data_IF_852601244125
#
_entry.id   IF_852601244125
#
_cell.length_a   1.000
_cell.length_b   1.000
_cell.length_c   1.000
_cell.angle_alpha   90.00
_cell.angle_beta   90.00
_cell.angle_gamma   90.00
#
_symmetry.space_group_name_H-M   'P 1'
#
loop_
_entity.id
_entity.type
_entity.pdbx_description
1 polymer ?
#
# COMPACT_ATOMS: atom_id res chain seq x y z
N UNK A 1 17.07 -5.73 1.12
CA UNK A 1 16.47 -4.25 1.89
C UNK A 1 15.05 -4.96 2.28
N UNK A 2 15.01 -5.59 3.76
CA UNK A 2 13.89 -6.63 4.29
C UNK A 2 13.67 -5.41 5.61
N UNK A 3 12.31 -5.07 5.45
CA UNK A 3 11.47 -4.30 6.29
C UNK A 3 11.35 -5.33 7.43
N UNK A 4 11.86 -5.13 8.61
CA UNK A 4 11.24 -5.75 9.80
C UNK A 4 9.98 -6.01 10.48
N UNK A 5 9.66 -6.89 10.44
CA UNK A 5 7.95 -7.54 10.53
C UNK A 5 7.76 -6.59 11.86
N UNK A 6 8.39 -5.91 12.68
CA UNK A 6 7.76 -5.17 14.12
C UNK A 6 7.17 -4.14 13.24
N UNK A 7 7.97 -3.72 12.24
CA UNK A 7 7.17 -2.20 11.67
C UNK A 7 5.67 -2.73 11.76
N UNK A 8 4.95 -3.71 11.59
CA UNK A 8 3.67 -3.93 11.22
C UNK A 8 2.99 -4.31 12.82
N UNK A 9 3.50 -4.86 13.93
CA UNK A 9 2.89 -5.69 15.04
C UNK A 9 3.18 -4.99 16.03
N UNK A 10 4.36 -3.64 15.68
CA UNK A 10 4.81 -3.15 17.18
C UNK A 10 6.25 -4.04 17.79
N UNK A 11 6.55 -3.40 18.49
CA UNK A 11 8.02 -3.83 19.43
C UNK A 11 7.49 -4.23 20.58
N UNK A 12 8.31 -4.56 21.28
CA UNK A 12 8.55 -4.59 22.75
C UNK A 12 9.47 -3.59 23.54
N UNK A 13 8.95 -3.22 24.96
CA UNK A 13 9.68 -2.37 25.49
C UNK A 13 10.42 -2.74 26.21
N UNK A 14 11.61 -3.36 26.39
CA UNK A 14 12.80 -3.85 27.10
C UNK A 14 12.65 -3.27 28.61
N UNK A 15 12.54 -2.10 29.02
CA UNK A 15 12.47 -1.44 29.73
C UNK A 15 11.61 -1.42 30.79
N UNK A 16 10.57 -2.16 30.18
CA UNK A 16 9.21 -2.71 31.18
C UNK A 16 9.69 -4.24 31.55
N UNK A 17 10.25 -4.73 31.11
CA UNK A 17 11.02 -6.53 31.22
C UNK A 17 11.10 -7.05 32.46
N UNK A 18 12.01 -5.78 33.53
CA UNK A 18 12.36 -6.15 34.73
C UNK A 18 11.33 -5.84 35.68
N UNK A 19 10.23 -5.14 35.30
CA UNK A 19 8.79 -5.23 35.94
C UNK A 19 7.90 -6.13 36.02
N UNK A 20 7.82 -6.34 34.56
CA UNK A 20 6.57 -7.35 34.17
C UNK A 20 7.30 -8.77 33.29
N UNK A 21 6.39 -9.45 33.61
CA UNK A 21 6.65 -11.33 32.77
C UNK A 21 6.92 -10.97 31.28
N UNK A 22 7.48 -11.69 30.63
CA UNK A 22 7.74 -11.91 29.16
C UNK A 22 6.11 -11.84 28.92
N UNK A 23 5.19 -12.18 28.85
CA UNK A 23 3.97 -12.59 28.31
C UNK A 23 2.83 -11.88 29.08
N UNK A 24 3.87 -10.45 29.78
CA UNK A 24 2.26 -9.84 30.25
C UNK A 24 2.23 -8.35 28.67
N UNK A 25 1.05 -8.48 28.79
CA UNK A 25 0.70 -7.55 27.56
C UNK A 25 1.08 -5.84 27.81
N UNK A 26 1.42 -5.16 29.16
CA UNK A 26 1.97 -4.12 29.30
C UNK A 26 3.52 -3.75 28.91
N UNK A 27 4.50 -4.82 29.04
CA UNK A 27 5.52 -4.72 28.05
C UNK A 27 5.29 -4.29 26.63
N UNK A 28 4.21 -4.33 25.93
CA UNK A 28 3.98 -4.20 24.30
C UNK A 28 3.51 -2.85 23.68
N UNK A 29 4.48 -2.45 23.09
CA UNK A 29 4.67 -1.11 22.32
C UNK A 29 3.57 -1.42 21.19
N UNK A 30 2.26 -1.03 21.07
CA UNK A 30 1.26 -1.44 20.01
C UNK A 30 1.62 -0.03 18.54
N UNK A 31 2.86 0.05 18.52
CA UNK A 31 2.54 0.84 17.69
C UNK A 31 2.69 0.64 16.16
N UNK A 32 3.07 -0.18 15.74
CA UNK A 32 3.18 -0.97 14.63
C UNK A 32 1.95 -0.84 13.34
N UNK A 33 2.09 -0.49 12.19
CA UNK A 33 1.29 -0.27 11.19
C UNK A 33 -0.17 -1.15 11.15
N UNK A 34 -0.31 -2.34 11.60
CA UNK A 34 -1.86 -2.90 11.82
C UNK A 34 -2.55 -2.10 13.26
N UNK A 35 -1.42 -1.86 14.00
CA UNK A 35 -2.04 -1.61 15.94
C UNK A 35 -2.40 0.00 15.68
N UNK A 36 -1.99 0.77 15.15
CA UNK A 36 -2.14 1.67 15.18
C UNK A 36 -3.58 2.40 13.76
N UNK A 37 -3.32 1.50 12.38
CA UNK A 37 -4.18 1.65 11.75
C UNK A 37 -5.79 0.83 11.66
N UNK A 38 -5.98 0.22 13.24
CA UNK A 38 -7.40 -0.87 13.30
C UNK A 38 -8.36 -0.12 13.21
N UNK A 39 -9.50 -0.27 12.57
CA UNK A 39 -10.73 0.64 12.68
C UNK A 39 -10.57 1.52 11.40
N UNK A 40 -9.23 1.10 10.91
CA UNK A 40 -9.21 2.38 9.66
C UNK A 40 -8.30 1.62 8.55
N UNK A 41 -7.49 2.20 7.86
CA UNK A 41 -7.07 1.96 6.90
C UNK A 41 -5.32 1.65 6.80
N UNK A 42 -4.76 0.90 6.83
CA UNK A 42 -3.41 -0.40 6.37
C UNK A 42 -2.82 -0.05 4.88
N UNK A 43 -1.94 1.40 4.45
CA UNK A 43 -1.81 1.61 3.15
C UNK A 43 -0.25 0.49 3.24
N UNK A 44 -0.05 -0.06 2.21
CA UNK A 44 1.70 -0.17 1.58
C UNK A 44 2.18 0.60 -0.02
N UNK A 45 3.40 0.37 0.47
CA UNK A 45 3.95 0.97 -0.95
C UNK A 45 5.00 -0.06 -1.58
N UNK A 46 4.51 -0.41 -2.47
CA UNK A 46 5.84 -1.61 -3.11
C UNK A 46 5.95 -2.76 -2.32
N UNK A 47 4.66 -3.65 -1.89
CA UNK A 47 4.28 -4.15 -0.98
C UNK A 47 5.40 -5.98 -1.31
N UNK A 48 4.76 -6.15 -2.56
CA UNK A 48 6.08 -7.09 -3.22
C UNK A 48 7.43 -7.41 -3.74
N UNK A 49 7.82 -6.17 -3.02
CA UNK A 49 9.52 -5.96 -2.93
C UNK A 49 9.82 -6.36 -1.45
N UNK A 50 9.15 -7.22 -0.84
CA UNK A 50 9.38 -7.80 0.50
C UNK A 50 9.13 -8.87 0.70
N UNK A 51 9.99 -9.70 1.71
CA UNK A 51 10.34 -10.85 1.83
C UNK A 51 8.32 -11.48 2.20
N UNK A 52 8.66 -13.17 2.15
CA UNK A 52 7.18 -13.60 2.10
C UNK A 52 7.05 -13.40 3.62
N UNK A 53 7.81 -13.61 4.34
CA UNK A 53 7.45 -13.71 6.04
C UNK A 53 7.28 -11.86 6.91
N UNK A 54 7.28 -10.72 5.55
CA UNK A 54 6.33 -9.58 5.72
C UNK A 54 4.77 -9.93 5.58
N UNK A 55 4.42 -10.52 4.56
CA UNK A 55 3.66 -10.49 3.50
C UNK A 55 2.79 -11.43 4.88
N UNK A 56 3.28 -12.88 5.40
CA UNK A 56 2.67 -13.25 6.72
C UNK A 56 1.50 -12.48 7.39
N UNK A 57 1.55 -11.42 7.57
CA UNK A 57 1.38 -10.91 8.74
C UNK A 57 0.03 -10.09 8.00
N UNK A 58 0.09 -10.04 6.58
CA UNK A 58 -0.94 -9.41 5.66
C UNK A 58 -1.90 -10.57 5.72
N UNK A 59 -1.59 -11.75 5.20
CA UNK A 59 -2.62 -13.42 5.10
C UNK A 59 -3.17 -13.27 6.80
N UNK A 60 -2.72 -13.33 7.71
CA UNK A 60 -3.13 -13.58 9.15
C UNK A 60 -4.45 -12.67 9.00
N UNK A 61 -4.20 -10.98 9.00
CA UNK A 61 -5.03 -10.19 9.02
C UNK A 61 -6.26 -10.33 8.58
N UNK A 62 -5.91 -10.91 6.73
CA UNK A 62 -7.01 -10.68 5.70
C UNK A 62 -7.97 -12.17 6.03
N UNK A 63 -7.02 -13.29 6.79
CA UNK A 63 -7.69 -14.41 6.97
C UNK A 63 -8.86 -14.64 8.26
N UNK A 64 -7.57 -14.29 9.40
CA UNK A 64 -8.01 -14.35 10.87
C UNK A 64 -8.59 -13.38 11.09
N UNK A 65 -8.91 -12.09 10.72
CA UNK A 65 -8.99 -11.09 11.16
C UNK A 65 -8.10 -11.06 12.92
N UNK A 66 -6.77 -11.04 12.88
CA UNK A 66 -5.87 -10.88 13.67
C UNK A 66 -4.37 -10.80 13.41
N UNK A 67 -3.44 -10.75 13.69
CA UNK A 67 -2.39 -10.11 13.44
C UNK A 67 -1.45 -10.43 14.94
N UNK A 68 -0.27 -11.06 14.24
CA UNK A 68 0.62 -11.41 15.73
C UNK A 68 1.36 -10.51 16.36
N UNK A 69 1.08 -10.45 18.37
CA UNK A 69 1.13 -9.26 19.24
C UNK A 69 2.76 -9.06 18.85
N UNK A 70 3.43 -8.06 19.04
CA UNK A 70 4.94 -7.72 19.41
C UNK A 70 5.42 -9.21 20.40
N UNK A 71 6.62 -9.87 20.32
CA UNK A 71 7.05 -11.15 20.71
C UNK A 71 6.03 -12.37 20.48
N UNK A 72 6.41 -13.21 21.86
CA UNK A 72 5.28 -14.03 22.09
C UNK A 72 3.64 -14.01 23.00
N UNK A 73 3.22 -12.85 22.42
CA UNK A 73 2.02 -12.70 22.79
C UNK A 73 0.69 -13.67 22.36
N UNK A 74 -0.54 -13.05 22.73
CA UNK A 74 -1.74 -13.57 22.27
C UNK A 74 -1.76 -13.00 20.60
N UNK A 75 -2.36 -13.60 19.30
CA UNK A 75 -2.82 -12.69 18.50
C UNK A 75 -3.60 -11.09 19.01
N UNK A 76 -3.50 -10.43 18.13
CA UNK A 76 -4.28 -9.43 18.26
C UNK A 76 -5.06 -9.11 17.57
N UNK A 77 -6.59 -8.74 17.84
CA UNK A 77 -8.00 -8.81 16.71
C UNK A 77 -7.81 -7.42 15.61
N UNK A 78 -7.57 -7.62 14.56
CA UNK A 78 -7.21 -6.43 13.46
C UNK A 78 -8.94 -5.96 12.66
N UNK A 79 -9.21 -5.18 12.57
CA UNK A 79 -10.27 -4.72 11.80
C UNK A 79 -10.28 -3.57 11.21
N UNK A 80 -9.67 -3.87 9.49
CA UNK A 80 -9.58 -2.72 8.79
C UNK A 80 -9.62 -3.13 6.94
N UNK A 81 -9.62 -1.99 6.48
CA UNK A 81 -9.04 -2.05 5.18
C UNK A 81 -7.37 -1.80 5.01
N UNK A 82 -7.19 -3.17 4.13
CA UNK A 82 -5.67 -2.78 3.59
C UNK A 82 -5.13 -2.62 2.51
N UNK A 83 -4.87 -1.24 1.79
CA UNK A 83 -4.87 -1.21 0.54
C UNK A 83 -2.94 -1.45 0.54
N UNK A 84 -2.60 -1.84 -0.90
CA UNK A 84 -1.64 -1.80 -1.56
C UNK A 84 -1.07 -1.00 -2.80
N UNK A 85 -0.10 -0.42 -2.88
CA UNK A 85 0.23 -0.06 -4.01
C UNK A 85 1.76 -0.90 -4.68
N UNK A 86 1.53 -1.11 -6.21
CA UNK A 86 2.45 -2.14 -6.83
C UNK A 86 2.84 -2.07 -8.11
N UNK A 87 3.89 -1.86 -8.65
CA UNK A 87 4.20 -1.86 -10.40
C UNK A 87 3.98 -3.28 -10.85
N UNK A 88 3.51 -3.20 -12.26
CA UNK A 88 2.68 -4.61 -12.83
C UNK A 88 3.70 -5.27 -12.85
N UNK A 89 5.42 -4.94 -12.89
CA UNK A 89 6.43 -5.87 -12.70
C UNK A 89 6.58 -6.83 -12.07
N UNK A 90 6.09 -6.61 -10.66
CA UNK A 90 6.90 -7.51 -9.45
C UNK A 90 5.46 -7.62 -8.81
N UNK A 91 4.26 -7.51 -9.61
CA UNK A 91 2.88 -8.12 -9.68
C UNK A 91 3.32 -9.59 -10.33
N UNK A 92 3.60 -9.42 -11.89
CA UNK A 92 3.97 -10.47 -12.40
C UNK A 92 5.23 -11.46 -11.86
N UNK A 93 6.24 -11.04 -11.57
CA UNK A 93 7.22 -11.68 -10.59
C UNK A 93 6.53 -12.38 -9.84
N UNK A 94 5.53 -11.81 -8.61
CA UNK A 94 4.89 -12.21 -7.57
C UNK A 94 3.83 -13.21 -8.15
N UNK A 95 3.28 -13.08 -8.76
CA UNK A 95 2.18 -13.99 -9.59
C UNK A 95 3.15 -15.13 -10.08
N UNK A 96 4.12 -15.23 -10.58
CA UNK A 96 4.80 -16.13 -11.08
C UNK A 96 5.60 -17.37 -10.13
N UNK A 97 5.33 -17.04 -9.27
CA UNK A 97 6.26 -17.74 -7.87
C UNK A 97 5.02 -18.88 -7.41
N UNK A 98 4.82 -20.12 -7.49
CA UNK A 98 4.02 -20.99 -6.61
C UNK A 98 4.05 -20.94 -5.10
N UNK A 99 5.08 -20.49 -4.79
CA UNK A 99 4.47 -20.63 -3.15
C UNK A 99 3.90 -19.45 -2.61
N UNK A 100 3.15 -18.20 -3.61
CA UNK A 100 2.92 -17.20 -3.26
C UNK A 100 1.30 -17.42 -3.31
N UNK A 101 0.66 -18.61 -3.78
CA UNK A 101 -0.58 -19.02 -3.81
C UNK A 101 -1.29 -18.63 -3.22
N UNK A 102 -0.94 -18.61 -1.81
CA UNK A 102 -1.96 -18.68 -0.61
C UNK A 102 -2.55 -16.97 -0.52
N UNK A 103 -1.52 -16.34 -0.78
CA UNK A 103 -1.43 -14.76 -0.53
C UNK A 103 -2.36 -14.07 -2.14
N UNK A 104 -2.11 -15.11 -3.10
CA UNK A 104 -2.65 -14.49 -4.18
C UNK A 104 -4.02 -14.76 -3.97
N UNK A 105 -5.08 -15.77 -3.42
CA UNK A 105 -6.17 -15.77 -3.09
C UNK A 105 -6.87 -14.75 -2.49
N UNK A 106 -5.93 -14.04 -1.40
CA UNK A 106 -6.63 -12.85 -0.62
C UNK A 106 -6.54 -12.03 -1.35
N UNK A 107 -6.15 -11.44 -2.53
CA UNK A 107 -5.70 -10.06 -2.70
C UNK A 107 -6.46 -9.70 -4.09
N UNK A 108 -7.42 -8.76 -4.09
CA UNK A 108 -8.27 -8.13 -5.21
C UNK A 108 -7.46 -7.26 -5.89
N UNK A 109 -6.67 -7.18 -6.81
CA UNK A 109 -6.03 -7.02 -8.01
C UNK A 109 -6.89 -5.71 -8.51
N UNK A 110 -6.76 -4.33 -8.49
CA UNK A 110 -7.49 -3.12 -9.02
C UNK A 110 -6.16 -2.51 -10.23
N UNK A 111 -6.61 -2.88 -11.15
CA UNK A 111 -5.58 -2.08 -12.37
C UNK A 111 -6.27 -0.38 -12.51
N UNK A 112 -5.54 0.40 -12.83
CA UNK A 112 -5.82 1.89 -12.88
C UNK A 112 -5.07 1.96 -14.15
N UNK A 113 -5.70 2.20 -15.42
CA UNK A 113 -5.35 2.82 -17.02
C UNK A 113 -5.16 4.04 -16.53
N UNK A 114 -4.16 4.29 -17.70
CA UNK A 114 -4.26 5.54 -17.79
C UNK A 114 -5.19 6.47 -18.13
N UNK A 115 -5.50 7.75 -17.69
CA UNK A 115 -6.37 8.51 -18.46
C UNK A 115 -5.95 8.95 -19.64
N UNK A 116 -7.80 8.75 -20.62
CA UNK A 116 -7.09 9.07 -22.34
C UNK A 116 -8.49 9.76 -22.39
N UNK A 117 -9.27 10.30 -21.60
CA UNK A 117 -10.56 11.44 -21.64
C UNK A 117 -9.25 12.99 -21.11
N UNK A 118 -9.89 13.72 -22.39
CA UNK A 118 -9.03 15.19 -22.37
C UNK A 118 -9.41 15.53 -21.16
N UNK A 119 -11.12 15.64 -21.10
CA UNK A 119 -11.34 16.74 -20.45
C UNK A 119 -11.22 16.03 -18.42
N UNK A 120 -10.49 15.26 -18.07
CA UNK A 120 -10.46 14.38 -17.43
C UNK A 120 -8.92 14.82 -16.71
N UNK A 121 -8.27 14.59 -18.02
CA UNK A 121 -6.78 15.06 -17.89
C UNK A 121 -6.38 16.37 -17.21
N UNK A 122 -6.87 16.88 -17.80
CA UNK A 122 -6.92 18.30 -17.81
C UNK A 122 -7.72 18.77 -16.39
N UNK A 123 -8.86 18.09 -15.31
CA UNK A 123 -9.18 18.21 -14.24
C UNK A 123 -7.67 17.55 -13.33
N UNK A 124 -7.28 16.40 -13.82
CA UNK A 124 -5.75 16.02 -12.66
C UNK A 124 -4.84 17.18 -12.66
N UNK A 125 -4.81 18.25 -13.59
CA UNK A 125 -3.70 19.21 -13.96
C UNK A 125 -3.99 20.48 -13.06
N UNK A 126 -5.21 20.46 -13.46
CA UNK A 126 -6.02 21.43 -12.39
C UNK A 126 -5.59 21.36 -11.24
N UNK A 127 -5.81 20.34 -10.76
CA UNK A 127 -6.03 19.50 -9.08
C UNK A 127 -4.53 19.57 -9.07
N UNK A 128 -3.23 19.55 -9.66
CA UNK A 128 -2.17 19.67 -8.91
C UNK A 128 -1.75 20.92 -9.06
N UNK A 129 -1.57 22.04 -9.78
CA UNK A 129 -1.56 23.29 -9.73
C UNK A 129 -2.35 24.07 -8.55
N UNK A 130 -3.82 23.54 -8.32
CA UNK A 130 -4.79 24.16 -7.16
C UNK A 130 -3.98 23.84 -5.53
N UNK A 131 -3.06 22.62 -5.71
CA UNK A 131 -2.19 22.35 -4.87
C UNK A 131 -0.92 22.34 -4.88
N UNK A 132 -0.89 23.03 -5.49
CA UNK A 132 1.09 24.36 -5.43
C UNK A 132 0.37 25.42 -5.49
N UNK A 133 2.14 25.66 -5.05
CA UNK A 133 2.32 27.42 -4.82
C UNK A 133 2.54 28.22 -6.26
N UNK A 134 2.06 27.30 -7.25
CA UNK A 134 1.98 27.90 -8.83
C UNK A 134 1.23 29.68 -8.46
N UNK A 135 1.96 30.70 -9.03
CA UNK A 135 1.33 31.72 -9.12
C UNK A 135 1.51 32.77 -10.64
N UNK A 136 2.02 31.98 -11.24
CA UNK A 136 2.34 32.60 -12.93
C UNK A 136 0.89 32.20 -14.00
N UNK A 137 0.97 33.05 -14.09
CA UNK A 137 0.07 33.46 -15.27
C UNK A 137 0.23 32.16 -16.11
N UNK A 138 -0.95 31.45 -16.75
CA UNK A 138 -1.15 30.40 -17.99
C UNK A 138 -1.99 30.71 -18.89
N UNK A 139 -1.34 31.13 -19.65
CA UNK A 139 -2.13 31.42 -21.25
C UNK A 139 -3.30 30.41 -21.43
N UNK A 140 -4.47 31.03 -22.31
CA UNK A 140 -5.48 30.28 -22.70
C UNK A 140 -5.51 28.90 -23.38
N UNK A 141 -5.75 27.80 -23.28
CA UNK A 141 -5.79 26.63 -23.38
C UNK A 141 -4.28 26.26 -23.44
N UNK A 142 -3.45 25.91 -22.64
CA UNK A 142 -1.82 25.57 -22.43
C UNK A 142 -2.32 24.06 -21.54
N UNK A 143 -3.17 24.12 -20.13
CA UNK A 143 -3.42 23.03 -19.92
C UNK A 143 -4.12 22.03 -20.99
N UNK A 144 -5.46 22.29 -21.72
CA UNK A 144 -5.54 21.05 -23.19
C UNK A 144 -4.23 21.05 -24.09
N UNK A 145 -3.63 22.00 -24.23
CA UNK A 145 -2.46 21.11 -24.81
C UNK A 145 -1.82 20.27 -24.30
N UNK A 146 -1.23 20.72 -23.07
CA UNK A 146 -0.60 19.83 -22.30
C UNK A 146 -1.06 18.11 -22.25
N UNK A 147 -1.88 18.17 -21.62
CA UNK A 147 -3.12 16.95 -21.53
C UNK A 147 -3.43 16.18 -22.66
N UNK A 148 -3.98 16.81 -24.43
CA UNK A 148 -3.69 16.27 -25.63
C UNK A 148 -2.20 15.53 -25.70
N UNK A 149 -1.18 16.45 -25.22
CA UNK A 149 0.10 16.24 -25.63
C UNK A 149 0.77 15.10 -25.14
N UNK A 150 -0.08 14.50 -22.89
CA UNK A 150 0.02 13.80 -22.71
C UNK A 150 -0.26 12.23 -23.02
N UNK A 151 -1.88 12.42 -23.23
CA UNK A 151 -2.80 11.60 -23.78
C UNK A 151 -2.34 10.68 -25.16
N UNK A 152 -1.81 12.21 -26.06
CA UNK A 152 -1.10 11.35 -27.23
C UNK A 152 0.20 10.28 -26.78
N UNK A 153 0.85 10.71 -25.95
CA UNK A 153 1.88 10.02 -25.72
C UNK A 153 1.70 8.38 -25.02
N UNK A 154 0.62 8.33 -24.97
CA UNK A 154 0.06 6.80 -24.16
C UNK A 154 -1.11 6.12 -25.32
N UNK A 155 -1.44 6.87 -26.18
CA UNK A 155 -1.71 6.00 -26.97
C UNK A 155 -1.31 4.95 -27.54
N UNK A 156 -2.03 3.81 -27.94
CA UNK A 156 -1.28 2.34 -28.99
C UNK A 156 -1.83 2.40 -30.70
N UNK A 157 -1.32 2.22 -31.23
CA UNK A 157 -1.79 2.08 -32.90
C UNK A 157 -2.93 0.86 -33.05
N UNK A 158 -3.60 1.93 -33.20
CA UNK A 158 -4.98 0.83 -33.77
C UNK A 158 -4.85 -0.81 -34.65
N UNK A 159 -5.61 -1.60 -33.73
CA UNK A 159 -5.67 -2.73 -33.80
C UNK A 159 -6.12 -3.32 -34.56
N UNK A 160 -7.11 -2.25 -35.42
CA UNK A 160 -7.95 -2.05 -36.44
C UNK A 160 -7.23 -1.69 -37.77
N UNK A 161 -6.80 -2.91 -38.54
CA UNK A 161 -6.81 -1.87 -39.88
C UNK A 161 -7.37 -2.87 -40.65
#
# INVERSE_FOLDING_TARGET
>A
HNQDPSILTGSIDYSKMDMYPEDDPRIFSLNGAFNVGNRGLVEFIEVFKNDVEYLHTIITATQEKSIPSPGKGSMIYFDGLIVAHSNEAEWNKFKSDHTNEAILDRIVKIEVPYCLELDEEVKIYEKILKRSNFNAHIAPHTMQVAAMFAILSRLSASAKV
#
